data_IF_449912835046
#
_entry.id   IF_449912835046
#
_cell.length_a   1.000
_cell.length_b   1.000
_cell.length_c   1.000
_cell.angle_alpha   90.00
_cell.angle_beta   90.00
_cell.angle_gamma   90.00
#
_symmetry.space_group_name_H-M   'P 1'
#
loop_
_entity.id
_entity.type
_entity.pdbx_description
1 polymer ?
#
# COMPACT_ATOMS: atom_id res chain seq x y z
N UNK A 1 -0.09 -7.16 -16.54
CA UNK A 1 -0.81 -6.02 -15.62
C UNK A 1 0.00 -5.08 -15.87
N UNK A 2 -0.47 -3.74 -16.36
CA UNK A 2 0.17 -2.45 -16.19
C UNK A 2 0.16 -2.17 -14.86
N UNK A 3 1.64 -1.86 -14.27
CA UNK A 3 1.14 -1.43 -13.09
C UNK A 3 0.64 0.06 -12.89
N UNK A 4 -0.14 -0.10 -12.64
CA UNK A 4 -0.22 1.63 -12.14
C UNK A 4 -0.31 1.75 -10.38
N UNK A 5 0.97 1.45 -10.29
CA UNK A 5 1.22 2.14 -8.85
C UNK A 5 1.13 3.63 -8.57
N UNK A 6 0.33 4.10 -7.71
CA UNK A 6 -0.26 5.44 -7.73
C UNK A 6 1.10 6.49 -7.38
N UNK A 7 2.61 5.93 -6.78
CA UNK A 7 3.44 6.79 -6.90
C UNK A 7 4.42 5.90 -8.02
N UNK A 8 3.62 6.14 -9.42
CA UNK A 8 4.83 6.58 -10.39
C UNK A 8 5.79 7.70 -10.12
N UNK A 9 7.04 8.13 -9.91
CA UNK A 9 8.23 9.01 -9.45
C UNK A 9 8.40 9.32 -10.84
N UNK A 10 7.77 9.66 -11.86
CA UNK A 10 8.93 10.76 -12.81
C UNK A 10 8.24 9.52 -14.18
N UNK A 11 7.72 9.81 -15.09
CA UNK A 11 7.55 10.37 -16.55
C UNK A 11 6.82 11.53 -16.66
N UNK A 12 7.05 12.95 -16.11
CA UNK A 12 6.64 13.38 -16.25
C UNK A 12 7.88 14.31 -16.60
N UNK A 13 7.71 14.30 -18.40
CA UNK A 13 9.02 14.74 -19.16
C UNK A 13 8.50 16.91 -18.46
N UNK A 14 9.68 17.43 -18.03
CA UNK A 14 10.05 18.40 -17.73
C UNK A 14 10.27 19.29 -18.91
N UNK A 15 8.84 19.53 -19.57
CA UNK A 15 8.80 20.81 -20.32
C UNK A 15 7.81 21.61 -19.44
N UNK A 16 7.52 22.25 -18.67
CA UNK A 16 6.58 23.91 -18.04
C UNK A 16 8.13 24.37 -17.97
N UNK A 17 8.32 25.14 -18.42
CA UNK A 17 9.08 26.42 -18.24
C UNK A 17 7.57 27.30 -18.05
N UNK A 18 7.69 27.56 -16.66
CA UNK A 18 6.87 28.82 -16.09
C UNK A 18 7.70 29.14 -14.80
N UNK A 19 7.91 30.75 -14.19
CA UNK A 19 8.72 31.18 -13.31
C UNK A 19 7.75 30.84 -11.97
N UNK A 20 7.93 30.14 -11.17
CA UNK A 20 7.86 29.97 -9.42
C UNK A 20 8.66 30.33 -8.85
N UNK A 21 9.33 31.08 -8.73
CA UNK A 21 10.49 31.77 -7.50
C UNK A 21 9.70 32.60 -6.57
N UNK A 22 8.51 32.11 -5.52
CA UNK A 22 7.69 32.55 -4.89
C UNK A 22 8.25 32.60 -2.83
N UNK A 23 9.31 31.38 -2.90
CA UNK A 23 9.64 31.27 -1.18
C UNK A 23 10.94 31.21 -0.99
N UNK A 24 11.89 32.26 -1.68
CA UNK A 24 13.05 32.12 -1.34
C UNK A 24 13.83 33.60 -1.29
N UNK A 25 13.80 34.76 -0.68
CA UNK A 25 14.19 35.77 -0.56
C UNK A 25 15.70 35.61 -0.81
N UNK A 26 16.19 36.01 -2.40
CA UNK A 26 17.14 36.12 -2.98
C UNK A 26 18.19 36.76 -2.47
N UNK A 27 19.22 35.90 -2.28
CA UNK A 27 20.90 35.41 -1.52
C UNK A 27 21.03 36.28 -3.41
N UNK A 28 21.63 37.79 -3.41
CA UNK A 28 22.61 38.19 -4.46
C UNK A 28 23.67 37.20 -4.55
N UNK A 29 23.93 36.59 -5.27
CA UNK A 29 25.07 35.40 -5.55
C UNK A 29 25.56 36.65 -7.44
N UNK A 30 26.38 37.36 -6.92
CA UNK A 30 26.87 38.06 -7.87
C UNK A 30 27.83 36.81 -8.05
N UNK A 31 27.74 36.26 -9.44
CA UNK A 31 28.59 35.19 -10.25
C UNK A 31 28.16 34.58 -11.16
N UNK A 32 27.99 34.99 -12.03
CA UNK A 32 27.37 34.29 -13.65
C UNK A 32 27.81 33.14 -13.70
N UNK A 33 28.06 32.12 -13.56
CA UNK A 33 28.46 31.01 -13.98
C UNK A 33 27.74 30.45 -15.19
N UNK A 34 27.86 30.45 -16.19
CA UNK A 34 28.38 30.03 -17.24
C UNK A 34 27.28 28.82 -17.17
N UNK A 35 25.77 28.63 -17.40
CA UNK A 35 25.37 26.69 -17.21
C UNK A 35 25.80 26.96 -18.82
N UNK A 36 26.49 25.53 -19.10
CA UNK A 36 26.22 25.20 -20.84
C UNK A 36 24.96 24.62 -20.70
N UNK A 37 23.82 24.71 -21.56
CA UNK A 37 22.74 24.14 -22.32
C UNK A 37 22.84 23.11 -22.17
N UNK A 38 22.19 22.33 -21.19
CA UNK A 38 21.64 20.70 -21.00
C UNK A 38 21.44 19.89 -22.12
N UNK A 39 21.82 19.26 -23.00
CA UNK A 39 21.51 18.70 -24.28
C UNK A 39 20.20 17.47 -23.47
N UNK A 40 19.05 17.92 -23.87
CA UNK A 40 18.04 16.83 -23.29
C UNK A 40 17.76 15.52 -24.23
N UNK A 41 18.99 15.58 -25.08
CA UNK A 41 18.96 14.18 -25.01
C UNK A 41 18.31 12.76 -24.41
N UNK A 42 18.14 11.86 -24.88
CA UNK A 42 17.48 10.37 -23.92
C UNK A 42 18.46 9.71 -23.69
N UNK A 43 18.30 9.77 -21.59
CA UNK A 43 19.25 9.22 -21.19
C UNK A 43 19.56 7.75 -21.51
N UNK A 44 20.92 7.50 -21.56
CA UNK A 44 21.37 6.26 -22.17
C UNK A 44 21.94 6.13 -20.95
N UNK A 45 21.96 5.13 -19.62
CA UNK A 45 22.61 4.79 -19.11
C UNK A 45 23.97 4.03 -19.75
N UNK A 46 25.00 4.60 -18.72
CA UNK A 46 26.07 4.33 -19.22
C UNK A 46 26.41 3.25 -18.70
N UNK A 47 26.03 1.82 -19.11
CA UNK A 47 26.45 0.69 -18.67
C UNK A 47 28.27 0.61 -18.12
N UNK A 48 28.76 0.91 -18.76
CA UNK A 48 30.48 0.70 -18.83
C UNK A 48 30.80 1.73 -17.62
N UNK A 49 30.52 2.68 -17.08
CA UNK A 49 30.79 3.89 -16.36
C UNK A 49 29.89 3.54 -14.96
N UNK A 50 28.62 3.58 -15.11
CA UNK A 50 27.74 3.36 -13.93
C UNK A 50 27.28 1.79 -13.80
N UNK A 51 28.05 0.58 -14.30
CA UNK A 51 27.87 -0.52 -13.97
C UNK A 51 29.60 -0.86 -13.52
N UNK A 52 29.87 -0.04 -12.74
CA UNK A 52 31.35 -0.44 -11.86
C UNK A 52 31.14 -2.01 -10.53
N UNK A 53 29.77 -2.17 -10.17
CA UNK A 53 29.57 -3.00 -9.66
C UNK A 53 28.83 -4.30 -10.52
N UNK A 54 28.67 -4.07 -11.39
CA UNK A 54 28.33 -4.86 -12.65
C UNK A 54 30.24 -6.10 -12.54
N UNK A 55 31.71 -5.51 -12.82
CA UNK A 55 32.65 -6.21 -13.03
C UNK A 55 33.49 -6.98 -11.76
N UNK A 56 32.93 -7.56 -10.97
CA UNK A 56 33.58 -8.17 -9.57
C UNK A 56 33.65 -9.91 -10.49
N UNK A 57 34.93 -10.58 -10.10
CA UNK A 57 34.26 -11.53 -10.22
C UNK A 57 34.38 -12.58 -9.27
N UNK A 58 34.24 -11.36 -7.74
CA UNK A 58 34.23 -12.04 -6.71
C UNK A 58 32.44 -12.66 -6.39
N UNK A 59 32.32 -13.61 -5.90
CA UNK A 59 30.92 -13.81 -5.69
C UNK A 59 29.49 -12.71 -4.86
N UNK A 60 28.75 -13.04 -4.57
CA UNK A 60 28.12 -12.04 -3.86
C UNK A 60 28.16 -12.16 -2.54
N UNK A 61 28.65 -13.36 -1.74
CA UNK A 61 28.95 -13.85 -0.25
C UNK A 61 30.62 -13.66 0.03
N UNK A 62 31.10 -13.55 -1.09
CA UNK A 62 32.59 -13.03 -1.15
C UNK A 62 32.63 -11.32 -0.55
N UNK A 63 31.99 -10.59 -1.58
CA UNK A 63 31.49 -9.02 -1.89
C UNK A 63 30.76 -8.56 -0.54
N UNK A 64 29.84 -9.64 0.16
CA UNK A 64 29.24 -8.96 1.23
C UNK A 64 29.89 -8.71 2.50
N UNK A 65 31.13 -10.02 2.39
CA UNK A 65 31.50 -10.58 4.09
C UNK A 65 33.13 -10.02 3.84
N UNK A 66 33.62 -9.53 3.00
CA UNK A 66 34.86 -9.14 2.61
C UNK A 66 35.14 -7.64 2.52
N UNK A 67 34.13 -7.10 1.63
CA UNK A 67 34.34 -5.61 1.13
C UNK A 67 33.63 -4.77 2.57
N UNK A 68 33.98 -3.66 2.80
CA UNK A 68 33.44 -2.66 3.72
C UNK A 68 32.36 -2.27 3.50
N UNK A 69 32.17 -2.32 2.04
CA UNK A 69 30.49 -1.66 1.85
C UNK A 69 30.28 -2.94 0.83
N UNK A 70 30.25 -3.97 1.26
CA UNK A 70 30.07 -4.59 0.28
C UNK A 70 28.30 -4.87 -0.06
N UNK A 71 27.93 -5.03 1.00
CA UNK A 71 26.42 -5.00 1.02
C UNK A 71 25.84 -3.93 0.48
N UNK A 72 26.38 -2.98 0.60
CA UNK A 72 25.49 -1.35 0.09
C UNK A 72 25.56 -1.43 -1.45
N UNK A 73 27.05 -2.30 -2.15
CA UNK A 73 26.87 -2.21 -3.38
C UNK A 73 26.20 -3.51 -3.88
N UNK A 74 25.86 -4.69 -3.28
CA UNK A 74 25.21 -5.57 -3.52
C UNK A 74 23.63 -5.10 -3.74
N UNK A 75 23.02 -4.08 -2.62
CA UNK A 75 21.86 -3.18 -2.81
C UNK A 75 22.09 -2.78 -4.23
N UNK A 76 22.73 -1.63 -4.05
CA UNK A 76 22.80 -1.08 -5.01
C UNK A 76 22.43 -1.33 -6.75
N UNK A 77 23.38 -2.86 -7.49
CA UNK A 77 23.28 -3.78 -7.90
C UNK A 77 22.31 -3.67 -8.48
N UNK A 78 21.35 -4.75 -7.39
CA UNK A 78 20.00 -5.34 -7.06
C UNK A 78 19.13 -4.44 -7.82
N UNK A 79 19.29 -2.86 -7.09
CA UNK A 79 18.29 -1.36 -7.73
C UNK A 79 18.12 -1.11 -9.08
N UNK A 80 20.06 -1.67 -9.50
CA UNK A 80 20.34 -1.05 -11.07
C UNK A 80 19.63 -2.08 -12.22
N UNK A 81 19.70 -3.59 -11.66
CA UNK A 81 18.90 -4.08 -12.66
C UNK A 81 17.08 -4.19 -12.72
N UNK A 82 16.68 -3.76 -11.28
CA UNK A 82 15.65 -3.82 -11.04
C UNK A 82 15.08 -2.38 -11.66
N UNK A 83 15.56 -1.36 -12.13
CA UNK A 83 15.68 -0.11 -12.98
C UNK A 83 15.95 -0.20 -14.24
N UNK A 84 16.65 -1.41 -14.97
CA UNK A 84 16.81 -1.55 -15.98
C UNK A 84 15.65 -2.65 -16.60
N UNK A 85 14.78 -3.10 -15.43
CA UNK A 85 13.89 -4.09 -15.80
C UNK A 85 14.17 -5.44 -16.02
N UNK A 86 15.29 -5.74 -15.45
CA UNK A 86 15.73 -6.87 -15.42
C UNK A 86 15.31 -7.63 -14.27
N UNK A 87 14.29 -7.88 -14.26
CA UNK A 87 13.66 -8.40 -12.69
C UNK A 87 14.27 -9.42 -12.43
N UNK A 88 14.84 -10.56 -12.95
CA UNK A 88 14.99 -11.57 -12.92
C UNK A 88 16.69 -11.93 -12.53
N UNK A 89 17.68 -11.16 -12.78
CA UNK A 89 19.04 -11.03 -12.01
C UNK A 89 18.34 -9.96 -10.74
N UNK A 90 17.96 -9.01 -11.21
CA UNK A 90 17.08 -8.20 -9.46
C UNK A 90 16.71 -9.03 -8.31
N UNK A 91 16.01 -9.87 -8.73
CA UNK A 91 15.12 -11.14 -8.00
C UNK A 91 16.14 -11.64 -7.54
N UNK A 92 17.12 -12.39 -8.34
CA UNK A 92 18.34 -13.71 -7.67
C UNK A 92 19.31 -13.03 -6.82
N UNK A 93 19.79 -11.88 -6.73
CA UNK A 93 20.62 -11.10 -6.20
C UNK A 93 19.80 -11.03 -4.94
N UNK A 94 18.37 -10.50 -5.07
CA UNK A 94 17.75 -9.78 -3.52
C UNK A 94 17.55 -11.66 -2.74
N UNK A 95 17.20 -12.06 -3.62
CA UNK A 95 16.93 -13.67 -2.57
C UNK A 95 18.44 -13.81 -2.07
N UNK A 96 19.27 -13.98 -2.97
CA UNK A 96 21.23 -14.23 -2.16
C UNK A 96 21.58 -13.43 -1.01
N UNK A 97 20.93 -12.24 -1.39
CA UNK A 97 21.10 -11.49 -0.53
C UNK A 97 20.65 -11.96 0.86
N UNK A 98 19.29 -12.06 1.00
CA UNK A 98 18.88 -12.60 2.05
C UNK A 98 18.97 -14.09 2.81
N UNK A 99 19.29 -15.19 1.94
CA UNK A 99 19.58 -16.42 2.45
C UNK A 99 21.32 -15.88 3.14
N UNK A 100 22.20 -15.23 2.83
CA UNK A 100 23.45 -14.51 3.12
C UNK A 100 23.29 -14.44 4.66
N UNK A 101 22.37 -13.22 4.59
CA UNK A 101 21.54 -12.95 5.94
C UNK A 101 21.38 -13.54 6.60
N UNK A 102 20.57 -14.43 6.49
CA UNK A 102 19.53 -15.78 7.16
C UNK A 102 20.73 -16.65 7.93
N UNK A 103 21.44 -16.99 7.50
CA UNK A 103 22.97 -18.19 7.17
C UNK A 103 23.50 -17.19 8.03
N UNK A 104 23.88 -15.63 8.78
CA UNK A 104 24.98 -15.10 8.84
C UNK A 104 24.38 -15.32 10.56
N UNK A 105 22.56 -14.83 10.71
CA UNK A 105 22.32 -14.49 11.90
C UNK A 105 21.94 -16.00 12.79
N UNK A 106 22.23 -16.93 11.99
CA UNK A 106 22.17 -18.60 12.71
C UNK A 106 23.33 -18.99 13.42
N UNK A 107 24.37 -18.36 12.74
CA UNK A 107 25.66 -18.75 13.15
C UNK A 107 26.35 -17.77 14.38
N UNK A 108 25.48 -16.72 14.33
CA UNK A 108 25.96 -15.49 15.15
C UNK A 108 25.47 -15.84 16.74
N UNK A 109 24.41 -16.94 16.68
CA UNK A 109 23.44 -17.05 17.94
C UNK A 109 23.70 -18.30 19.02
N UNK A 110 25.49 -18.63 18.39
CA UNK A 110 25.55 -19.38 19.18
C UNK A 110 27.09 -19.23 20.04
N UNK A 111 27.64 -17.72 19.80
CA UNK A 111 28.32 -16.97 20.95
C UNK A 111 29.02 -16.02 20.49
N UNK A 112 28.64 -14.51 20.83
CA UNK A 112 28.77 -13.31 20.99
C UNK A 112 28.81 -12.86 19.69
N UNK A 113 27.78 -12.53 19.08
CA UNK A 113 27.01 -10.91 18.77
C UNK A 113 27.81 -10.64 17.30
N UNK A 114 28.72 -11.08 16.74
CA UNK A 114 29.53 -10.16 15.51
C UNK A 114 30.62 -11.04 14.96
N UNK A 115 30.48 -11.23 13.30
CA UNK A 115 31.01 -11.70 12.54
C UNK A 115 32.71 -11.82 13.02
N UNK A 116 33.35 -12.69 13.24
CA UNK A 116 34.21 -12.41 13.67
C UNK A 116 35.40 -12.65 12.04
N UNK A 117 36.34 -11.42 11.53
CA UNK A 117 37.04 -12.06 10.58
C UNK A 117 38.16 -12.94 10.66
N UNK A 118 38.24 -14.17 9.92
CA UNK A 118 38.88 -14.75 10.56
C UNK A 118 40.72 -14.84 10.75
N UNK A 119 40.93 -13.48 10.07
CA UNK A 119 42.21 -12.91 9.76
C UNK A 119 42.45 -11.78 11.11
N UNK A 120 42.01 -12.04 12.15
CA UNK A 120 42.12 -10.98 13.23
C UNK A 120 42.92 -12.00 14.13
N UNK A 121 43.49 -13.42 14.40
CA UNK A 121 43.62 -14.51 15.28
C UNK A 121 45.60 -13.97 15.25
N UNK A 122 46.10 -13.13 14.58
CA UNK A 122 47.83 -13.25 14.82
C UNK A 122 48.42 -12.27 15.06
N UNK A 123 47.80 -11.35 15.42
CA UNK A 123 48.57 -9.89 15.34
C UNK A 123 48.03 -9.18 16.96
N UNK A 124 48.69 -9.22 17.76
CA UNK A 124 48.94 -8.06 19.30
C UNK A 124 47.94 -7.73 19.94
N UNK A 125 48.51 -8.98 20.88
CA UNK A 125 47.75 -8.99 22.23
C UNK A 125 48.01 -7.55 22.94
N UNK A 126 47.91 -6.23 22.64
CA UNK A 126 48.20 -4.89 23.30
C UNK A 126 47.61 -3.79 22.30
N UNK A 127 46.26 -3.59 21.98
CA UNK A 127 45.57 -2.54 22.49
C UNK A 127 44.01 -2.63 22.41
N UNK A 128 43.55 -2.11 23.59
CA UNK A 128 41.66 -1.87 23.93
C UNK A 128 41.55 -0.90 22.71
N UNK A 129 41.03 -1.71 21.07
CA UNK A 129 40.29 -0.94 20.33
C UNK A 129 38.74 -1.26 20.36
N UNK A 130 37.72 -1.72 20.96
CA UNK A 130 36.96 -2.11 20.71
C UNK A 130 36.31 -1.05 19.92
N UNK A 131 35.91 -1.87 18.63
CA UNK A 131 34.76 -1.10 17.68
C UNK A 131 34.71 -1.15 15.75
N UNK A 132 35.73 -1.44 15.72
CA UNK A 132 35.64 -1.24 13.91
C UNK A 132 36.40 -2.69 13.20
N UNK A 133 35.56 -3.14 12.84
CA UNK A 133 35.45 -4.21 11.37
C UNK A 133 33.97 -4.93 11.08
N UNK A 134 33.24 -5.40 12.22
CA UNK A 134 31.84 -6.37 11.87
C UNK A 134 31.11 -5.80 11.15
N UNK A 135 31.05 -5.80 10.18
CA UNK A 135 30.02 -4.95 9.59
C UNK A 135 28.51 -5.99 9.94
N UNK A 136 27.97 -5.52 10.28
CA UNK A 136 26.30 -5.60 10.69
C UNK A 136 25.57 -5.56 9.68
N UNK A 137 25.42 -6.33 8.52
CA UNK A 137 24.66 -6.76 7.37
C UNK A 137 23.26 -7.08 7.96
N UNK A 138 22.48 -6.23 8.90
CA UNK A 138 21.50 -6.54 9.67
C UNK A 138 19.73 -6.32 8.85
N UNK A 139 19.80 -5.37 7.53
CA UNK A 139 18.51 -5.00 7.46
C UNK A 139 18.55 -6.00 5.81
N UNK A 140 17.61 -7.20 5.92
CA UNK A 140 17.22 -8.06 4.94
C UNK A 140 16.10 -7.12 4.39
N UNK A 141 15.11 -6.62 4.98
CA UNK A 141 13.77 -6.24 4.88
C UNK A 141 13.97 -5.49 3.26
N UNK A 142 14.77 -4.17 2.69
CA UNK A 142 14.79 -3.85 1.84
C UNK A 142 14.82 -4.52 0.67
N UNK A 143 15.53 -5.66 0.32
CA UNK A 143 16.05 -7.20 -0.08
C UNK A 143 14.86 -7.44 -0.51
N UNK A 144 14.46 -8.14 1.11
CA UNK A 144 13.24 -8.95 0.88
C UNK A 144 11.84 -8.10 -0.23
N UNK A 145 11.23 -6.89 0.02
CA UNK A 145 11.20 -5.93 -0.50
C UNK A 145 11.13 -5.94 -1.86
N UNK A 146 12.64 -5.87 -2.36
CA UNK A 146 12.90 -5.91 -3.94
C UNK A 146 12.83 -7.48 -4.31
N UNK A 147 12.83 -8.24 -3.90
CA UNK A 147 12.46 -9.45 -3.95
C UNK A 147 10.99 -9.82 -4.51
N UNK A 148 10.34 -9.59 -3.37
CA UNK A 148 8.71 -9.18 -3.60
C UNK A 148 8.21 -8.84 -4.60
N UNK A 149 8.93 -7.31 -5.07
CA UNK A 149 8.63 -6.68 -6.10
C UNK A 149 8.75 -7.14 -7.66
N UNK A 150 9.77 -8.08 -7.82
CA UNK A 150 10.43 -8.37 -8.51
C UNK A 150 9.82 -10.04 -9.11
N UNK A 151 9.25 -10.69 -7.70
CA UNK A 151 8.71 -11.89 -8.41
C UNK A 151 7.06 -11.44 -8.49
N UNK A 152 6.44 -10.75 -8.36
CA UNK A 152 5.33 -10.17 -8.75
C UNK A 152 5.38 -9.61 -10.34
N UNK A 153 6.23 -9.09 -10.67
CA UNK A 153 7.00 -8.57 -11.94
C UNK A 153 7.42 -10.05 -13.30
N UNK A 154 7.86 -10.64 -12.24
CA UNK A 154 7.73 -12.03 -12.74
C UNK A 154 6.58 -13.30 -13.17
N UNK A 155 5.51 -13.12 -12.43
CA UNK A 155 4.28 -13.53 -12.80
C UNK A 155 4.73 -14.48 -11.33
N UNK A 156 5.74 -14.67 -10.24
CA UNK A 156 5.65 -15.84 -9.49
C UNK A 156 4.87 -15.25 -8.10
N UNK A 157 3.65 -15.61 -8.32
CA UNK A 157 2.78 -14.85 -7.15
C UNK A 157 2.62 -15.94 -6.42
N UNK A 158 3.16 -17.16 -5.91
CA UNK A 158 3.11 -17.98 -4.87
C UNK A 158 4.07 -17.50 -3.64
N UNK A 159 5.13 -17.17 -4.53
CA UNK A 159 7.07 -16.68 -3.89
C UNK A 159 6.23 -15.45 -3.46
N UNK A 160 5.87 -14.50 -4.72
CA UNK A 160 5.74 -13.57 -4.09
C UNK A 160 4.81 -13.40 -2.25
N UNK A 161 3.93 -14.16 -2.13
CA UNK A 161 2.97 -14.49 -1.15
C UNK A 161 4.09 -14.70 -0.06
N UNK A 162 4.87 -16.02 -0.12
CA UNK A 162 5.81 -16.81 0.83
C UNK A 162 6.36 -15.51 1.15
N UNK A 163 7.23 -14.34 0.23
CA UNK A 163 7.87 -13.02 0.53
C UNK A 163 7.34 -12.11 1.49
N UNK A 164 5.86 -12.24 0.77
CA UNK A 164 5.05 -11.11 1.80
C UNK A 164 5.09 -11.39 3.71
N UNK A 165 4.75 -12.82 3.70
CA UNK A 165 4.65 -13.14 4.98
C UNK A 165 6.00 -12.91 5.83
N UNK A 166 7.38 -12.92 5.06
CA UNK A 166 8.26 -13.23 5.81
C UNK A 166 8.71 -11.41 6.32
N UNK A 167 7.73 -10.41 5.35
CA UNK A 167 7.72 -8.85 5.25
C UNK A 167 7.33 -8.71 6.92
N UNK A 168 7.86 -8.38 7.55
CA UNK A 168 7.22 -7.77 9.25
C UNK A 168 7.71 -6.36 9.50
N UNK A 169 6.97 -5.39 8.09
CA UNK A 169 6.97 -4.04 8.05
C UNK A 169 5.90 -3.16 8.34
N UNK A 170 5.43 -2.56 8.56
CA UNK A 170 4.09 -1.89 8.87
C UNK A 170 4.07 0.06 8.61
N UNK A 171 5.06 0.28 7.43
CA UNK A 171 4.95 1.12 6.33
C UNK A 171 3.96 1.20 5.28
N UNK A 172 3.16 1.91 5.08
CA UNK A 172 1.76 2.48 4.04
C UNK A 172 2.19 1.31 2.47
N UNK A 173 3.67 1.32 2.41
CA UNK A 173 4.16 1.25 0.89
C UNK A 173 4.13 -0.07 1.28
N UNK A 174 4.35 -1.08 1.70
CA UNK A 174 4.69 -2.22 2.50
C UNK A 174 3.57 -3.00 2.46
N UNK A 175 2.31 -2.45 3.12
CA UNK A 175 1.32 -2.97 3.51
C UNK A 175 0.48 -3.15 2.02
N UNK A 176 0.37 -2.13 1.31
CA UNK A 176 0.35 -2.42 0.02
C UNK A 176 0.47 -3.45 -1.12
N UNK A 177 1.59 -3.38 -0.80
CA UNK A 177 2.56 -4.54 -1.61
C UNK A 177 2.05 -5.78 -1.48
N UNK A 178 2.15 -5.96 -0.03
CA UNK A 178 1.96 -7.17 0.37
C UNK A 178 0.15 -7.82 0.31
N UNK A 179 -0.91 -6.61 0.40
CA UNK A 179 -2.10 -6.71 -0.18
C UNK A 179 -1.83 -7.44 -1.74
N UNK A 180 -1.36 -6.64 -2.15
CA UNK A 180 -1.36 -7.10 -3.88
C UNK A 180 -1.04 -8.83 -4.20
N UNK A 181 0.17 -8.71 -3.44
CA UNK A 181 0.92 -10.08 -3.44
C UNK A 181 -0.70 -11.24 -2.94
N UNK A 182 -0.81 -11.11 -2.32
CA UNK A 182 -2.17 -12.01 -1.29
C UNK A 182 -3.12 -12.15 -2.47
N UNK A 183 -3.29 -10.71 -2.93
CA UNK A 183 -4.56 -11.04 -3.83
C UNK A 183 -4.30 -11.69 -5.08
N UNK A 184 -3.30 -11.49 -5.74
CA UNK A 184 -3.11 -12.09 -6.75
C UNK A 184 -2.82 -14.05 -6.74
N UNK A 185 -3.03 -14.54 -5.28
CA UNK A 185 -2.85 -16.03 -5.00
C UNK A 185 -3.95 -16.38 -4.28
N UNK A 186 -5.55 -14.96 -4.63
CA UNK A 186 -6.77 -15.43 -3.53
C UNK A 186 -6.41 -15.51 -2.18
N UNK A 187 -5.20 -15.33 -1.70
CA UNK A 187 -5.92 -14.78 -0.07
C UNK A 187 -6.26 -13.55 0.56
N UNK A 188 -7.13 -13.47 0.00
CA UNK A 188 -8.24 -12.23 0.65
C UNK A 188 -7.82 -11.65 1.84
N UNK A 189 -8.19 -12.40 2.59
CA UNK A 189 -8.43 -12.35 4.16
C UNK A 189 -6.79 -11.68 5.09
N UNK A 190 -5.72 -12.58 4.13
CA UNK A 190 -4.53 -12.17 4.35
C UNK A 190 -4.14 -10.58 3.59
N UNK A 191 -4.75 -10.29 2.68
CA UNK A 191 -4.74 -8.98 1.98
C UNK A 191 -5.64 -8.00 2.54
N UNK A 192 -6.80 -8.26 3.11
CA UNK A 192 -7.80 -6.99 3.70
C UNK A 192 -7.65 -6.90 5.59
N UNK A 193 -6.91 -7.96 5.92
CA UNK A 193 -6.27 -7.60 7.58
C UNK A 193 -5.94 -6.80 7.89
N UNK A 194 -4.24 -6.71 7.15
CA UNK A 194 -3.79 -5.52 7.75
C UNK A 194 -3.67 -4.64 7.06
N UNK A 195 -4.58 -4.41 6.00
CA UNK A 195 -4.89 -3.01 5.63
C UNK A 195 -5.78 -2.12 6.43
N UNK A 196 -6.79 -3.03 7.37
CA UNK A 196 -7.97 -2.73 8.18
C UNK A 196 -6.75 -2.13 9.47
N UNK A 197 -5.84 -3.41 10.13
CA UNK A 197 -5.10 -2.80 10.70
C UNK A 197 -4.18 -1.33 11.14
N UNK A 198 -3.74 -1.49 9.78
CA UNK A 198 -3.31 -0.23 9.33
C UNK A 198 -3.60 0.51 9.71
N UNK A 199 -5.34 1.08 9.07
CA UNK A 199 -6.30 1.99 8.87
C UNK A 199 -6.52 2.15 10.22
N UNK A 200 -6.82 1.28 11.09
CA UNK A 200 -6.88 1.39 13.15
C UNK A 200 -5.81 2.67 13.60
N UNK A 201 -4.69 1.70 13.42
CA UNK A 201 -3.54 2.39 13.98
C UNK A 201 -3.01 3.97 13.47
N UNK A 202 -3.99 4.19 12.04
CA UNK A 202 -3.33 5.53 11.85
C UNK A 202 -4.46 6.39 11.62
N UNK A 203 -5.91 6.09 12.71
CA UNK A 203 -6.77 6.69 13.23
C UNK A 203 -7.27 8.17 12.58
N UNK A 204 -6.02 8.93 12.41
CA UNK A 204 -6.03 10.51 12.71
C UNK A 204 -6.08 10.46 10.82
N UNK A 205 -5.14 9.57 10.38
CA UNK A 205 -4.74 9.97 9.20
C UNK A 205 -5.66 8.89 7.92
N UNK A 206 -6.72 9.27 7.99
CA UNK A 206 -7.48 7.86 6.59
C UNK A 206 -7.29 8.14 5.11
N UNK A 207 -6.18 6.82 5.02
CA UNK A 207 -5.69 7.15 3.38
C UNK A 207 -6.78 6.20 2.52
N UNK A 208 -6.92 7.30 1.47
CA UNK A 208 -7.97 6.85 0.85
C UNK A 208 -7.72 5.52 -0.27
N UNK A 209 -6.41 5.91 -0.51
CA UNK A 209 -5.32 4.42 -1.16
C UNK A 209 -5.90 3.11 -0.64
N UNK A 210 -6.20 2.99 1.07
CA UNK A 210 -6.44 1.64 1.91
C UNK A 210 -7.84 1.72 1.46
N UNK A 211 -8.40 2.05 1.30
CA UNK A 211 -9.92 2.27 1.20
C UNK A 211 -10.32 1.62 -0.19
N UNK A 212 -9.66 2.22 -1.44
CA UNK A 212 -9.54 2.04 -2.79
C UNK A 212 -8.87 0.39 -2.83
N UNK A 213 -7.74 0.00 -2.41
CA UNK A 213 -7.55 -1.18 -2.36
C UNK A 213 -8.27 -2.20 -1.46
N UNK A 214 -8.88 -1.77 -0.19
CA UNK A 214 -9.98 -2.59 0.39
C UNK A 214 -10.93 -3.20 -0.95
N UNK A 215 -11.38 -2.56 -0.74
CA UNK A 215 -12.73 -2.34 -2.28
C UNK A 215 -12.60 -3.31 -3.15
N UNK A 216 -11.21 -3.16 -4.14
CA UNK A 216 -10.73 -4.03 -5.22
C UNK A 216 -10.46 -5.53 -4.04
N UNK A 217 -9.70 -6.08 -3.18
CA UNK A 217 -9.73 -6.77 -2.53
C UNK A 217 -11.20 -7.81 -2.47
N UNK A 218 -11.92 -6.77 -1.57
CA UNK A 218 -13.18 -7.18 -1.59
C UNK A 218 -13.92 -7.71 -2.66
N UNK A 219 -13.75 -6.79 -3.42
CA UNK A 219 -14.86 -7.38 -5.23
C UNK A 219 -13.75 -8.32 -5.70
N UNK A 220 -12.81 -8.35 -5.97
CA UNK A 220 -12.43 -9.54 -6.21
C UNK A 220 -12.40 -10.91 -5.46
N UNK A 221 -12.66 -10.71 -4.20
CA UNK A 221 -12.66 -11.84 -3.66
C UNK A 221 -13.90 -12.97 -3.86
N UNK A 222 -15.22 -11.52 -4.30
CA UNK A 222 -16.75 -12.18 -4.51
C UNK A 222 -16.33 -12.48 -6.08
N UNK A 223 -15.74 -12.41 -6.99
CA UNK A 223 -15.35 -12.91 -8.12
C UNK A 223 -14.79 -14.05 -8.54
N UNK A 224 -13.51 -14.13 -7.74
CA UNK A 224 -12.61 -15.57 -7.28
C UNK A 224 -13.78 -16.75 -6.94
N UNK A 225 -14.71 -16.76 -5.28
CA UNK A 225 -15.75 -17.46 -5.47
C UNK A 225 -16.41 -17.91 -6.30
N UNK A 226 -16.17 -17.19 -7.66
CA UNK A 226 -18.11 -17.75 -8.72
C UNK A 226 -16.72 -18.24 -10.15
N UNK A 227 -15.95 -18.69 -10.06
CA UNK A 227 -15.00 -19.47 -10.53
C UNK A 227 -15.57 -20.84 -10.63
N UNK A 228 -15.80 -21.73 -11.62
CA UNK A 228 -16.10 -23.31 -11.42
C UNK A 228 -14.65 -24.01 -10.81
N UNK A 229 -15.03 -24.66 -10.19
CA UNK A 229 -13.64 -25.46 -9.40
C UNK A 229 -13.13 -26.47 -10.46
N UNK A 230 -13.33 -26.29 -11.63
CA UNK A 230 -12.01 -27.05 -12.50
C UNK A 230 -11.30 -26.12 -13.26
N UNK A 231 -11.03 -25.03 -13.12
CA UNK A 231 -9.66 -24.30 -13.29
C UNK A 231 -8.97 -24.01 -12.23
N UNK A 232 -9.74 -24.02 -10.53
CA UNK A 232 -8.94 -24.33 -9.45
C UNK A 232 -7.82 -24.97 -9.02
N UNK A 233 -6.76 -25.05 -9.84
CA UNK A 233 -5.14 -25.65 -10.07
C UNK A 233 -5.05 -26.39 -8.73
N UNK A 234 -4.81 -27.87 -9.37
CA UNK A 234 -4.73 -28.63 -7.62
C UNK A 234 -3.48 -28.68 -7.19
N UNK A 235 -2.88 -27.52 -6.45
CA UNK A 235 -2.03 -27.17 -5.73
C UNK A 235 -2.12 -27.90 -4.02
N UNK A 236 -2.12 -29.10 -3.94
CA UNK A 236 -1.40 -29.36 -3.06
C UNK A 236 -2.62 -29.32 -1.86
N UNK A 237 -3.07 -30.45 -1.55
CA UNK A 237 -3.63 -30.86 -0.14
C UNK A 237 -4.68 -29.58 0.75
N UNK A 238 -6.08 -29.46 0.08
CA UNK A 238 -6.61 -29.11 0.73
C UNK A 238 -8.52 -29.60 0.50
N UNK A 239 -8.29 -31.29 1.04
CA UNK A 239 -9.61 -31.96 1.33
C UNK A 239 -10.20 -31.22 2.73
N UNK A 240 -11.17 -30.27 2.33
CA UNK A 240 -12.27 -29.99 3.31
C UNK A 240 -13.41 -29.40 3.16
N UNK A 241 -13.09 -28.16 2.02
CA UNK A 241 -13.46 -27.08 1.62
C UNK A 241 -15.21 -27.05 0.95
N UNK A 242 -15.83 -27.86 0.81
CA UNK A 242 -16.93 -28.62 0.15
C UNK A 242 -18.15 -27.88 0.67
N UNK A 243 -18.29 -27.21 2.10
CA UNK A 243 -19.37 -27.01 2.77
C UNK A 243 -19.54 -25.54 3.10
N UNK A 244 -18.75 -24.63 2.46
CA UNK A 244 -19.07 -23.12 2.32
C UNK A 244 -20.41 -22.60 1.35
N UNK A 245 -21.27 -23.13 1.68
CA UNK A 245 -22.40 -22.66 1.26
C UNK A 245 -23.02 -21.35 1.85
N UNK A 246 -23.08 -20.76 0.96
CA UNK A 246 -23.27 -19.11 0.97
C UNK A 246 -23.21 -18.41 2.29
N UNK A 247 -22.54 -18.17 2.37
CA UNK A 247 -22.97 -16.07 2.35
C UNK A 247 -23.37 -15.49 0.66
N UNK A 248 -24.63 -14.65 0.83
CA UNK A 248 -24.99 -14.53 -1.27
C UNK A 248 -23.74 -14.09 -1.54
N UNK A 249 -23.42 -14.65 -2.99
CA UNK A 249 -22.93 -13.95 -3.77
C UNK A 249 -22.83 -12.56 -4.08
N UNK A 250 -23.37 -11.33 -2.87
CA UNK A 250 -23.51 -9.95 -3.38
C UNK A 250 -23.05 -9.32 -2.03
N UNK A 251 -22.91 -10.49 -1.23
CA UNK A 251 -22.43 -9.79 0.66
C UNK A 251 -21.05 -9.02 0.64
N UNK A 252 -20.36 -9.56 -0.43
CA UNK A 252 -18.60 -8.82 -0.88
C UNK A 252 -18.57 -7.49 -1.32
N UNK A 253 -19.30 -7.57 -2.61
CA UNK A 253 -19.71 -6.74 -3.22
C UNK A 253 -20.25 -5.57 -2.69
N UNK A 254 -21.48 -5.41 -1.80
CA UNK A 254 -22.17 -4.96 -0.78
C UNK A 254 -20.66 -3.61 -0.05
N UNK A 255 -19.69 -4.66 0.54
CA UNK A 255 -18.57 -3.97 1.58
C UNK A 255 -17.51 -3.57 0.40
N UNK A 256 -17.46 -4.01 -0.39
CA UNK A 256 -16.35 -3.44 -1.77
C UNK A 256 -17.27 -2.02 -2.48
N UNK A 257 -18.20 -1.88 -2.30
CA UNK A 257 -19.34 -0.85 -2.54
C UNK A 257 -19.11 0.42 -1.13
N UNK A 258 -19.59 0.23 -0.08
CA UNK A 258 -19.07 0.56 1.29
C UNK A 258 -17.73 1.26 1.13
N UNK A 259 -16.95 0.61 0.84
CA UNK A 259 -15.15 1.35 0.88
C UNK A 259 -14.73 1.49 -0.16
N UNK A 260 -15.57 1.62 -1.24
CA UNK A 260 -15.11 2.75 -2.71
C UNK A 260 -16.03 3.86 -2.46
N UNK A 261 -17.03 3.97 -1.31
CA UNK A 261 -17.88 5.02 -1.15
C UNK A 261 -16.81 6.22 -0.16
N UNK A 262 -16.29 5.07 0.86
CA UNK A 262 -15.52 5.90 1.67
C UNK A 262 -14.27 6.12 0.90
N UNK A 263 -13.17 5.65 0.32
CA UNK A 263 -12.57 6.45 -0.72
C UNK A 263 -12.79 7.48 -1.33
N UNK A 264 -13.68 7.39 -1.83
CA UNK A 264 -14.54 8.78 -2.68
C UNK A 264 -14.59 10.08 -1.52
N UNK A 265 -15.31 9.76 -1.00
CA UNK A 265 -15.54 10.62 0.59
C UNK A 265 -13.85 11.48 0.50
N UNK A 266 -12.83 10.65 1.22
CA UNK A 266 -11.69 10.66 1.46
C UNK A 266 -11.29 11.35 0.79
N UNK A 267 -11.22 11.08 -0.80
CA UNK A 267 -10.10 12.11 -2.11
C UNK A 267 -11.29 13.29 -1.92
N UNK A 268 -12.45 13.60 -1.90
CA UNK A 268 -13.17 14.91 -1.85
C UNK A 268 -12.67 15.73 -0.71
N UNK A 269 -12.49 15.33 0.51
CA UNK A 269 -12.39 15.58 1.40
C UNK A 269 -10.60 16.52 1.19
N UNK A 270 -10.11 15.94 0.73
CA UNK A 270 -8.37 15.96 0.15
C UNK A 270 -8.04 17.75 -0.29
N UNK A 271 -7.17 18.17 0.19
CA UNK A 271 -6.61 19.62 -0.35
C UNK A 271 -6.31 19.17 -2.08
N UNK A 272 -5.83 18.25 -2.35
CA UNK A 272 -5.52 17.81 -3.72
C UNK A 272 -5.89 18.43 -4.72
N UNK A 273 -7.35 18.79 -4.49
CA UNK A 273 -8.20 19.73 -5.89
C UNK A 273 -7.66 20.93 -5.96
N UNK A 274 -7.33 21.54 -4.95
CA UNK A 274 -6.83 23.09 -5.11
C UNK A 274 -5.49 23.04 -5.76
N UNK A 275 -4.89 22.23 -5.60
CA UNK A 275 -3.19 22.44 -5.73
C UNK A 275 -3.03 21.83 -7.55
N UNK A 276 -2.48 23.08 -8.07
CA UNK A 276 -2.70 22.95 -9.61
C UNK A 276 -1.60 21.75 -10.05
N UNK A 277 -0.43 21.48 -9.69
CA UNK A 277 0.59 20.57 -9.94
C UNK A 277 0.03 19.09 -9.66
N UNK A 278 -0.77 18.71 -8.93
CA UNK A 278 -1.56 17.39 -8.86
C UNK A 278 -2.84 17.25 -9.14
N UNK A 279 -3.20 18.47 -9.90
CA UNK A 279 -4.71 18.28 -10.21
C UNK A 279 -5.10 17.42 -11.17
N UNK A 280 -4.14 16.80 -12.15
CA UNK A 280 -4.33 15.96 -13.47
C UNK A 280 -4.32 14.56 -12.72
N UNK A 281 -3.31 14.64 -11.65
CA UNK A 281 -3.31 13.12 -10.81
C UNK A 281 -4.63 12.80 -10.26
N UNK A 282 -4.78 13.94 -8.97
CA UNK A 282 -6.28 13.75 -8.74
C UNK A 282 -7.46 13.41 -9.34
N UNK A 283 -7.76 14.18 -10.77
CA UNK A 283 -9.13 13.71 -11.66
C UNK A 283 -8.61 12.36 -12.01
N UNK A 284 -7.71 11.83 -12.31
CA UNK A 284 -7.62 10.73 -13.19
C UNK A 284 -8.31 9.13 -12.28
N UNK A 285 -7.24 9.90 -11.02
CA UNK A 285 -7.63 8.57 -9.82
C UNK A 285 -9.10 9.28 -9.18
N UNK A 286 -9.74 10.29 -9.16
CA UNK A 286 -11.32 10.19 -8.66
C UNK A 286 -12.39 9.34 -10.08
N UNK A 287 -11.97 9.82 -11.28
CA UNK A 287 -12.23 8.91 -12.32
C UNK A 287 -12.11 7.48 -12.19
N UNK A 288 -10.80 6.98 -11.90
CA UNK A 288 -11.06 5.57 -11.55
C UNK A 288 -11.53 5.21 -10.50
N UNK A 289 -11.90 5.67 -9.21
CA UNK A 289 -12.63 5.74 -7.78
C UNK A 289 -14.19 5.88 -8.75
N UNK A 290 -14.89 6.42 -9.27
CA UNK A 290 -16.14 6.66 -10.20
C UNK A 290 -16.40 5.37 -10.58
N UNK A 291 -15.12 5.19 -12.07
CA UNK A 291 -15.64 3.97 -12.47
C UNK A 291 -16.12 2.68 -11.61
N UNK A 292 -14.77 2.83 -10.62
CA UNK A 292 -15.28 1.55 -9.97
C UNK A 292 -16.38 1.71 -9.01
N UNK A 293 -16.91 2.46 -8.57
CA UNK A 293 -18.47 2.85 -8.05
C UNK A 293 -19.16 2.45 -8.80
N UNK A 294 -19.67 2.80 -10.02
CA UNK A 294 -20.32 2.48 -10.88
C UNK A 294 -20.55 0.66 -11.65
N UNK A 295 -19.44 0.39 -11.08
CA UNK A 295 -19.62 -0.88 -11.87
C UNK A 295 -20.38 -1.64 -10.52
N UNK A 296 -19.78 -1.53 -9.15
CA UNK A 296 -20.34 -1.81 -7.75
C UNK A 296 -22.02 -1.77 -7.45
N UNK A 297 -22.32 -0.46 -8.48
CA UNK A 297 -23.69 -0.06 -7.76
C UNK A 297 -24.21 -0.59 -8.56
N UNK A 298 -24.17 -1.21 -9.80
CA UNK A 298 -24.84 -2.18 -10.53
C UNK A 298 -24.65 -3.54 -10.01
N UNK A 299 -23.55 -3.95 -10.15
CA UNK A 299 -23.67 -5.36 -8.84
C UNK A 299 -24.24 -5.56 -8.05
N UNK A 300 -24.32 -4.34 -7.17
CA UNK A 300 -25.66 -4.27 -5.85
C UNK A 300 -26.87 -4.16 -6.56
N UNK A 301 -27.17 -4.14 -7.49
CA UNK A 301 -28.73 -3.78 -8.43
C UNK A 301 -29.09 -2.33 -8.37
N UNK A 302 -28.21 -1.07 -7.27
CA UNK A 302 -28.70 0.32 -7.39
C UNK A 302 -28.98 0.63 -9.32
N UNK A 303 -29.75 0.98 -9.51
CA UNK A 303 -30.27 1.58 -10.63
C UNK A 303 -30.08 3.49 -10.62
N UNK A 304 -29.30 3.60 -10.38
CA UNK A 304 -28.68 4.96 -10.00
C UNK A 304 -28.69 5.57 -11.27
N UNK A 305 -29.13 6.84 -11.32
CA UNK A 305 -29.50 7.28 -12.88
C UNK A 305 -28.26 8.45 -13.18
N UNK A 306 -27.66 7.97 -13.94
CA UNK A 306 -26.80 8.68 -14.55
C UNK A 306 -27.05 9.81 -15.35
N UNK A 307 -27.95 10.54 -15.46
CA UNK A 307 -28.26 11.65 -16.09
C UNK A 307 -28.18 12.53 -15.26
N UNK A 308 -27.34 13.45 -15.56
CA UNK A 308 -26.80 14.94 -15.18
C UNK A 308 -28.16 16.00 -15.57
N UNK A 309 -29.04 16.07 -14.28
CA UNK A 309 -30.45 17.05 -14.01
C UNK A 309 -29.85 18.43 -13.77
N UNK A 310 -30.17 18.78 -14.50
CA UNK A 310 -29.26 20.62 -13.95
C UNK A 310 -30.43 21.51 -12.83
N UNK A 311 -31.01 20.56 -11.50
CA UNK A 311 -32.55 21.06 -10.99
C UNK A 311 -32.40 20.81 -9.53
N UNK A 312 -32.05 22.44 -9.39
CA UNK A 312 -31.62 22.16 -7.37
C UNK A 312 -32.33 21.98 -6.83
N UNK A 313 -33.91 22.13 -7.09
CA UNK A 313 -34.88 21.34 -5.91
C UNK A 313 -35.29 20.10 -6.57
N UNK A 314 -35.55 19.43 -7.33
CA UNK A 314 -35.02 18.21 -7.95
C UNK A 314 -34.53 17.25 -7.18
N UNK A 315 -33.30 17.64 -7.33
CA UNK A 315 -31.88 17.19 -6.86
C UNK A 315 -32.34 16.74 -5.42
N UNK A 316 -32.64 17.58 -4.32
CA UNK A 316 -32.85 17.02 -2.89
C UNK A 316 -33.56 15.97 -2.97
N UNK A 317 -34.72 16.00 -3.61
CA UNK A 317 -36.00 14.95 -3.18
C UNK A 317 -35.37 13.66 -3.95
N UNK A 318 -34.56 13.63 -4.78
CA UNK A 318 -33.82 12.53 -5.85
C UNK A 318 -32.27 11.91 -4.67
N UNK A 319 -31.85 12.64 -3.85
CA UNK A 319 -30.89 12.26 -3.07
C UNK A 319 -30.98 12.14 -2.00
N UNK A 320 -32.62 12.30 -1.32
CA UNK A 320 -33.22 11.72 -0.11
C UNK A 320 -33.52 10.10 -0.35
N UNK A 321 -34.17 9.96 -1.89
CA UNK A 321 -34.60 8.94 -2.20
C UNK A 321 -33.37 7.65 -2.65
N UNK A 322 -32.55 8.06 -3.05
CA UNK A 322 -30.72 7.56 -3.59
C UNK A 322 -30.36 7.39 -1.99
N UNK A 323 -30.24 7.77 -0.85
CA UNK A 323 -30.11 7.65 0.52
C UNK A 323 -30.64 6.02 1.07
N UNK A 324 -32.19 6.98 0.41
CA UNK A 324 -33.43 5.41 1.16
C UNK A 324 -33.02 4.05 0.55
N UNK A 325 -32.60 3.86 -1.25
CA UNK A 325 -31.93 2.67 -1.59
C UNK A 325 -30.53 2.76 -1.56
N UNK A 326 -29.97 3.25 -0.77
CA UNK A 326 -28.76 3.23 -0.37
C UNK A 326 -28.95 2.12 1.01
N UNK A 327 -29.19 2.65 1.76
CA UNK A 327 -30.02 2.14 3.11
C UNK A 327 -30.45 1.07 2.89
N UNK A 328 -31.50 0.41 2.27
CA UNK A 328 -32.12 -0.26 2.29
C UNK A 328 -31.60 -1.94 1.00
N UNK A 329 -30.78 -1.65 0.20
CA UNK A 329 -30.15 -2.12 -0.53
C UNK A 329 -28.72 -2.68 -0.56
N UNK A 330 -27.88 -2.28 0.54
CA UNK A 330 -26.19 -1.84 0.82
C UNK A 330 -26.45 -1.77 2.19
N UNK A 331 -26.92 -1.29 3.03
CA UNK A 331 -26.22 -0.91 4.37
C UNK A 331 -27.14 -1.87 5.59
N UNK A 332 -28.06 -2.21 5.42
CA UNK A 332 -29.39 -3.15 6.05
C UNK A 332 -28.80 -4.62 5.88
N UNK A 333 -28.90 -4.94 4.15
CA UNK A 333 -28.36 -6.30 4.23
C UNK A 333 -26.43 -6.82 4.78
N UNK A 334 -24.98 -5.51 4.62
CA UNK A 334 -24.30 -5.54 5.18
C UNK A 334 -24.06 -5.74 7.00
N UNK A 335 -25.32 -5.03 7.66
CA UNK A 335 -25.45 -5.18 9.03
C UNK A 335 -25.62 -6.26 9.09
N UNK A 336 -27.16 -7.10 8.19
CA UNK A 336 -27.55 -8.51 8.54
C UNK A 336 -26.27 -9.19 8.83
N UNK A 337 -25.09 -9.15 7.39
CA UNK A 337 -24.46 -9.95 7.34
C UNK A 337 -23.54 -10.15 8.28
N UNK A 338 -23.03 -8.82 8.88
CA UNK A 338 -22.24 -8.46 10.25
C UNK A 338 -22.46 -9.58 11.55
N UNK A 339 -23.88 -9.29 11.55
CA UNK A 339 -24.48 -9.86 13.07
C UNK A 339 -24.84 -11.61 12.53
N UNK A 340 -25.10 -12.11 11.70
CA UNK A 340 -24.62 -13.30 11.33
C UNK A 340 -23.50 -13.93 11.52
N UNK A 341 -22.43 -13.29 11.09
CA UNK A 341 -21.09 -13.56 11.21
C UNK A 341 -20.71 -13.93 13.04
N UNK A 342 -21.38 -12.53 13.53
CA UNK A 342 -20.92 -12.56 14.69
C UNK A 342 -22.03 -13.82 15.47
N UNK A 343 -22.85 -13.84 15.24
CA UNK A 343 -23.42 -15.40 15.68
C UNK A 343 -23.55 -16.12 15.33
N UNK A 344 -22.39 -16.76 14.69
CA UNK A 344 -21.54 -17.46 13.82
C UNK A 344 -20.37 -18.25 14.76
N UNK A 345 -19.53 -16.63 14.79
CA UNK A 345 -18.12 -17.11 15.80
C UNK A 345 -18.69 -17.33 17.18
N UNK A 346 -19.85 -16.79 17.78
CA UNK A 346 -20.18 -17.03 19.22
C UNK A 346 -20.41 -18.27 19.55
N UNK A 347 -21.11 -18.91 18.44
CA UNK A 347 -21.53 -20.64 18.49
C UNK A 347 -20.50 -21.69 17.99
N UNK A 348 -18.95 -21.03 17.36
CA UNK A 348 -17.98 -21.67 17.31
C UNK A 348 -17.33 -21.67 18.76
N UNK A 349 -17.36 -20.75 19.19
CA UNK A 349 -16.44 -20.43 20.29
C UNK A 349 -17.04 -21.43 21.77
N UNK A 350 -18.24 -21.32 21.62
CA UNK A 350 -19.45 -22.24 22.12
C UNK A 350 -18.71 -23.57 22.37
N UNK A 351 -18.87 -24.38 20.49
CA UNK A 351 -18.39 -25.76 20.86
C UNK A 351 -16.73 -25.87 20.54
N UNK A 352 -16.25 -25.02 20.80
CA UNK A 352 -15.30 -24.88 20.66
C UNK A 352 -13.79 -25.25 19.65
N UNK A 353 -14.88 -25.21 18.71
CA UNK A 353 -14.35 -25.29 17.01
C UNK A 353 -13.33 -23.99 16.75
N UNK A 354 -12.13 -24.54 16.84
CA UNK A 354 -10.83 -22.91 16.57
C UNK A 354 -11.26 -22.59 14.77
N UNK A 355 -11.52 -23.35 14.38
CA UNK A 355 -10.97 -23.34 12.62
C UNK A 355 -11.68 -23.54 11.45
N UNK A 356 -12.72 -22.84 11.45
CA UNK A 356 -13.58 -22.00 10.53
C UNK A 356 -12.95 -21.18 9.00
N UNK A 357 -12.84 -22.06 8.58
CA UNK A 357 -11.67 -20.80 6.72
C UNK A 357 -13.17 -19.99 6.68
N UNK A 358 -13.58 -18.78 7.22
CA UNK A 358 -14.30 -17.75 6.98
C UNK A 358 -12.94 -17.04 5.50
N UNK A 359 -13.83 -16.38 4.50
CA UNK A 359 -13.07 -15.78 3.53
C UNK A 359 -12.74 -14.59 3.98
N UNK A 360 -12.74 -13.38 5.29
CA UNK A 360 -12.68 -12.51 5.59
C UNK A 360 -12.98 -12.91 7.01
N UNK A 361 -12.13 -11.97 8.31
CA UNK A 361 -12.21 -12.17 9.37
C UNK A 361 -13.64 -11.18 9.91
N UNK A 362 -14.21 -11.42 10.86
CA UNK A 362 -15.22 -10.67 11.56
C UNK A 362 -14.62 -9.21 11.76
N UNK A 363 -13.37 -9.09 11.92
CA UNK A 363 -12.64 -7.83 12.40
C UNK A 363 -12.79 -7.04 10.59
N UNK A 364 -12.45 -7.33 9.41
CA UNK A 364 -12.45 -6.13 8.24
C UNK A 364 -13.88 -6.15 7.98
N UNK A 365 -15.22 -7.40 8.14
CA UNK A 365 -16.28 -6.99 7.90
C UNK A 365 -16.91 -5.79 8.98
N UNK A 366 -16.64 -6.03 10.16
CA UNK A 366 -17.18 -4.68 11.12
C UNK A 366 -16.32 -3.83 11.17
N UNK A 367 -15.37 -3.25 10.63
CA UNK A 367 -14.37 -2.06 10.10
C UNK A 367 -15.10 -1.40 8.97
N UNK A 368 -15.56 -2.35 7.95
CA UNK A 368 -15.98 -1.52 6.76
C UNK A 368 -17.58 -1.19 7.14
N UNK A 369 -18.44 -2.14 7.62
CA UNK A 369 -19.98 -1.35 8.06
C UNK A 369 -19.89 -0.45 9.16
N UNK A 370 -19.04 -0.66 9.84
CA UNK A 370 -19.04 0.49 10.88
C UNK A 370 -18.49 2.09 10.11
N UNK A 371 -17.99 1.76 9.36
CA UNK A 371 -17.41 3.34 8.92
C UNK A 371 -18.53 4.03 7.61
N UNK A 372 -19.61 3.37 7.27
CA UNK A 372 -20.76 3.95 6.76
C UNK A 372 -21.47 5.06 7.45
N UNK A 373 -21.43 6.56 6.70
CA UNK A 373 -22.22 7.43 6.82
C UNK A 373 -22.92 8.08 5.79
N UNK A 374 -23.85 8.39 6.10
CA UNK A 374 -24.74 9.28 5.25
C UNK A 374 -24.24 10.28 4.08
N UNK A 375 -22.88 10.62 4.48
CA UNK A 375 -22.06 11.73 3.92
C UNK A 375 -21.43 10.88 2.76
N UNK A 376 -21.41 9.50 2.41
CA UNK A 376 -20.60 8.89 1.51
C UNK A 376 -21.23 8.42 0.36
N UNK A 377 -22.86 8.99 0.15
CA UNK A 377 -23.73 9.23 -0.94
C UNK A 377 -23.82 10.74 -1.24
N UNK A 378 -23.61 11.57 -0.24
CA UNK A 378 -23.97 12.92 -0.38
C UNK A 378 -23.02 13.51 -1.70
N UNK A 379 -23.43 14.26 -2.99
CA UNK A 379 -22.63 14.50 -3.79
C UNK A 379 -21.99 16.35 -3.51
N UNK A 380 -22.58 16.74 -2.24
CA UNK A 380 -22.12 17.91 -1.60
C UNK A 380 -20.47 18.33 -1.39
N UNK A 381 -20.16 18.63 -2.39
CA UNK A 381 -18.81 19.32 -2.01
C UNK A 381 -18.63 19.13 -0.08
N UNK A 382 -18.41 18.59 0.73
CA UNK A 382 -17.92 19.32 1.72
C UNK A 382 -18.14 21.17 2.10
N UNK A 383 -19.12 21.58 2.57
CA UNK A 383 -18.09 23.41 2.92
C UNK A 383 -17.46 23.22 3.50
N UNK A 384 -15.73 23.07 3.71
CA UNK A 384 -15.04 23.07 4.65
C UNK A 384 -14.98 24.58 4.79
N UNK A 385 -15.64 25.33 4.71
CA UNK A 385 -15.62 27.25 5.24
C UNK A 385 -15.59 27.45 6.27
N UNK A 386 -16.42 26.46 7.19
CA UNK A 386 -16.79 27.03 8.67
C UNK A 386 -15.95 26.33 9.87
N UNK A 387 -14.64 25.87 9.30
CA UNK A 387 -13.93 25.53 11.06
C UNK A 387 -12.44 26.27 11.77
N UNK A 388 -12.74 28.05 10.26
CA UNK A 388 -11.61 28.99 10.93
C UNK A 388 -12.07 30.16 11.32
N UNK A 389 -13.50 30.14 11.49
CA UNK A 389 -14.39 31.74 11.79
C UNK A 389 -14.70 31.16 13.21
N UNK A 390 -14.12 30.51 13.81
CA UNK A 390 -14.22 30.06 15.38
C UNK A 390 -13.34 30.16 16.57
N UNK A 391 -12.33 30.37 15.96
CA UNK A 391 -10.85 30.96 17.08
C UNK A 391 -10.42 32.23 16.75
N UNK A 392 -11.19 33.18 16.17
CA UNK A 392 -10.45 34.52 16.40
C UNK A 392 -11.60 35.48 17.10
N UNK A 393 -12.67 34.53 18.30
CA UNK A 393 -13.15 35.58 18.92
C UNK A 393 -13.01 35.26 20.14
N UNK A 394 -12.20 34.67 20.56
CA UNK A 394 -11.65 34.17 22.13
C UNK A 394 -10.75 34.93 22.80
N UNK A 395 -10.48 36.56 22.57
CA UNK A 395 -9.49 36.88 23.17
C UNK A 395 -10.05 38.69 23.34
N UNK A 396 -10.74 38.31 24.37
CA UNK A 396 -11.26 39.83 25.47
C UNK A 396 -11.88 39.32 26.75
N UNK A 397 -10.79 38.93 27.85
CA UNK A 397 -11.14 38.46 28.78
C UNK A 397 -10.11 39.76 30.15
N UNK A 398 -10.95 40.67 30.17
CA UNK A 398 -10.18 41.50 31.32
C UNK A 398 -9.35 40.88 32.56
N UNK A 399 -8.12 41.17 33.12
CA UNK A 399 -8.13 41.15 34.94
C UNK A 399 -7.80 42.57 34.98
N UNK A 400 -8.87 43.11 35.32
CA UNK A 400 -8.21 44.23 36.45
C UNK A 400 -8.43 43.89 37.61
N UNK A 401 -6.72 43.61 37.98
CA UNK A 401 -6.36 43.72 39.85
C UNK A 401 -5.98 45.00 40.08
N UNK A 402 -6.26 46.01 40.61
CA UNK A 402 -5.75 47.06 42.02
C UNK A 402 -6.35 46.67 43.17
N UNK A 403 -5.51 47.33 44.07
CA UNK A 403 -5.69 47.29 45.23
C UNK A 403 -7.30 47.97 45.88
#
# INVERSE_FOLDING_TARGET
MEDDFPFNFGETSDQDQDDDSLFCVPKQKTGSRKQAPIEQGPYYAQIDKEGWFHRTSKSLEELMLQEKNGASKVKMRADHYYMLRQYQEAYDIAQEYCRIVATNDLNTTQGDGGLRRPEATKADIGTLMIGAGVLKVTDSKEMLEMALRCAMKLNRFEEAAELADQLNLQDAGVVFLKAKAYMAVGRFNDAALPLVQYQKARSRNSNYSIWRVLAECLHQSAHWARLPSAEQQPTTSRDSLSSLQYTSRNDFDLLALISILRARHLMRASTWSQVSFVRMRYERELKAIEQQRHVLERDCGLALHSSPSSGTDRDKALMLNDLTEYERKVIIPAQELLLQMKNKDALRRCQGVLNGEELFSIEVVEYVVNSWDPQLVSNSPVALETAEADEENGHCGNNVRNK
#
